data_IF_354444583647
#
_entry.id   IF_354444583647
#
_cell.length_a   1.000
_cell.length_b   1.000
_cell.length_c   1.000
_cell.angle_alpha   90.00
_cell.angle_beta   90.00
_cell.angle_gamma   90.00
#
_symmetry.space_group_name_H-M   'P 1'
#
loop_
_entity.id
_entity.type
_entity.pdbx_description
1 polymer ?
#
# COMPACT_ATOMS: atom_id res chain seq x y z
N UNK A 1 15.18 1.15 -8.00
CA UNK A 1 14.16 2.08 -7.35
C UNK A 1 13.15 2.63 -8.87
N UNK A 2 12.29 2.20 -8.32
CA UNK A 2 11.18 2.97 -9.46
C UNK A 2 10.93 4.79 -8.70
N UNK A 3 11.27 6.28 -9.59
CA UNK A 3 10.76 6.90 -9.34
C UNK A 3 9.23 7.29 -8.61
N UNK A 4 9.02 8.34 -7.77
CA UNK A 4 7.55 8.23 -7.25
C UNK A 4 7.15 8.91 -8.10
N UNK A 5 6.86 9.32 -9.33
CA UNK A 5 5.44 9.12 -10.31
C UNK A 5 5.44 7.95 -11.02
N UNK A 6 6.18 7.13 -11.05
CA UNK A 6 5.71 5.98 -12.10
C UNK A 6 5.90 4.66 -10.60
N UNK A 7 5.72 5.11 -9.65
CA UNK A 7 5.39 4.09 -8.47
C UNK A 7 4.07 4.49 -8.41
N UNK A 8 3.63 5.46 -8.57
CA UNK A 8 2.01 5.82 -7.95
C UNK A 8 0.95 5.05 -9.11
N UNK A 9 1.52 5.70 -10.21
CA UNK A 9 0.63 4.83 -11.23
C UNK A 9 0.66 3.40 -11.46
N UNK A 10 2.21 2.96 -11.32
CA UNK A 10 1.96 1.11 -11.21
C UNK A 10 0.73 0.55 -10.26
N UNK A 11 0.98 1.17 -8.97
CA UNK A 11 0.09 0.69 -8.00
C UNK A 11 -1.35 1.10 -7.94
N UNK A 12 -1.73 2.31 -8.68
CA UNK A 12 -3.27 2.45 -8.76
C UNK A 12 -3.58 1.36 -10.09
N UNK A 13 -2.92 0.66 -10.97
CA UNK A 13 -3.39 -0.32 -11.80
C UNK A 13 -3.41 -1.51 -11.32
N UNK A 14 -2.44 -1.98 -10.08
CA UNK A 14 -2.57 -3.07 -8.98
C UNK A 14 -3.76 -2.99 -8.16
N UNK A 15 -4.34 -1.60 -7.78
CA UNK A 15 -5.50 -1.88 -7.06
C UNK A 15 -6.34 -2.18 -7.39
N UNK A 16 -6.56 -1.34 -8.84
CA UNK A 16 -7.81 -1.37 -10.12
C UNK A 16 -8.05 -2.78 -10.18
N UNK A 17 -6.95 -3.15 -10.57
CA UNK A 17 -6.93 -4.93 -10.73
C UNK A 17 -7.44 -5.78 -9.61
N UNK A 18 -7.25 -5.38 -8.45
CA UNK A 18 -7.54 -6.00 -7.04
C UNK A 18 -8.61 -6.09 -6.77
N UNK A 19 -9.02 -4.40 -6.89
CA UNK A 19 -10.66 -4.41 -6.69
C UNK A 19 -11.53 -5.44 -7.94
N UNK A 20 -11.06 -5.09 -9.13
CA UNK A 20 -11.84 -5.91 -10.22
C UNK A 20 -11.77 -7.78 -10.33
N UNK A 21 -10.59 -8.00 -9.96
CA UNK A 21 -10.76 -9.53 -9.70
C UNK A 21 -11.12 -10.03 -8.00
N UNK A 22 -11.72 -9.09 -7.46
CA UNK A 22 -11.59 -9.64 -5.54
C UNK A 22 -10.52 -10.33 -5.37
N UNK A 23 -9.34 -9.99 -5.90
CA UNK A 23 -7.84 -10.12 -4.70
C UNK A 23 -7.79 -9.12 -3.92
N UNK A 24 -7.18 -9.85 -2.82
CA UNK A 24 -6.26 -8.93 -1.84
C UNK A 24 -5.08 -8.88 -2.46
N UNK A 25 -4.33 -7.75 -2.07
CA UNK A 25 -2.90 -7.65 -2.07
C UNK A 25 -2.35 -6.64 -1.58
N UNK A 26 -1.29 -7.19 -1.06
CA UNK A 26 -0.41 -6.88 0.11
C UNK A 26 0.67 -5.98 -0.09
N UNK A 27 0.49 -4.80 -0.11
CA UNK A 27 2.05 -4.20 -0.57
C UNK A 27 2.99 -3.69 0.70
N UNK A 28 4.48 -4.31 0.57
CA UNK A 28 4.86 -3.84 1.83
C UNK A 28 6.18 -2.51 1.50
N UNK A 29 6.03 -1.02 1.66
CA UNK A 29 6.73 0.13 1.64
C UNK A 29 7.43 0.65 2.45
N UNK A 30 8.23 1.51 2.62
CA UNK A 30 8.96 2.68 3.02
C UNK A 30 8.31 4.14 2.63
N UNK A 31 8.03 4.17 1.86
CA UNK A 31 7.19 5.39 1.25
C UNK A 31 5.31 5.35 2.11
N UNK A 32 5.44 6.56 2.55
CA UNK A 32 4.08 6.66 3.24
C UNK A 32 2.95 7.32 2.25
N UNK A 33 3.26 7.97 1.61
CA UNK A 33 2.64 8.43 -0.32
C UNK A 33 1.83 7.10 -1.01
N UNK A 34 2.98 6.09 -0.44
CA UNK A 34 1.95 4.74 -1.38
C UNK A 34 1.31 4.10 -0.11
N UNK A 35 1.79 4.21 1.28
CA UNK A 35 1.06 3.45 2.00
C UNK A 35 -0.62 4.07 2.28
N UNK A 36 -0.43 5.33 1.69
CA UNK A 36 -2.00 5.86 2.17
C UNK A 36 -2.93 5.71 1.25
N UNK A 37 -2.34 4.86 -0.10
CA UNK A 37 -3.44 4.64 -1.29
C UNK A 37 -3.88 3.31 -0.86
N UNK A 38 -3.80 2.64 0.25
CA UNK A 38 -3.93 0.98 0.78
C UNK A 38 -5.24 1.43 1.68
N UNK A 39 -6.34 0.32 1.63
CA UNK A 39 -7.39 0.37 1.98
C UNK A 39 -7.19 0.62 3.81
N UNK A 40 -5.85 -0.21 4.29
CA UNK A 40 -5.42 -0.49 5.71
C UNK A 40 -4.12 -0.40 5.73
N UNK A 41 -3.90 0.15 5.99
CA UNK A 41 -2.34 0.55 6.69
C UNK A 41 -2.29 0.07 8.48
N UNK A 42 -0.68 -1.03 7.88
CA UNK A 42 0.14 -1.34 9.09
C UNK A 42 1.20 -0.42 9.20
N UNK A 43 2.01 -0.60 10.22
CA UNK A 43 3.46 -0.30 10.43
C UNK A 43 4.23 -1.28 10.92
N UNK A 44 4.99 -1.81 10.79
CA UNK A 44 6.24 -2.72 11.27
C UNK A 44 7.54 -2.29 12.22
N UNK A 45 7.22 -2.54 13.50
CA UNK A 45 8.56 -2.02 14.56
C UNK A 45 8.75 -3.24 15.14
N UNK A 46 9.92 -3.89 15.07
CA UNK A 46 10.84 -4.37 15.62
C UNK A 46 9.66 -6.54 15.28
N UNK A 47 9.83 -6.29 14.38
CA UNK A 47 9.14 -7.79 13.56
C UNK A 47 7.29 -7.39 14.30
N UNK A 48 6.79 -6.59 15.06
CA UNK A 48 5.08 -6.35 15.36
C UNK A 48 4.85 -5.08 14.04
N UNK A 49 3.48 -5.96 13.50
CA UNK A 49 2.38 -5.26 13.32
C UNK A 49 1.71 -4.75 13.78
N UNK A 50 1.38 -3.11 13.92
CA UNK A 50 0.36 -2.40 14.38
C UNK A 50 -0.91 -1.48 13.56
N UNK A 51 -1.93 -1.88 13.51
CA UNK A 51 -3.03 -1.56 12.47
C UNK A 51 -3.01 0.23 12.65
N UNK A 52 -2.92 1.19 11.86
CA UNK A 52 -2.90 2.51 11.93
C UNK A 52 -4.22 2.69 11.81
N UNK A 53 -4.67 3.34 12.73
CA UNK A 53 -6.01 3.89 12.98
C UNK A 53 -6.00 5.54 12.16
N UNK A 54 -6.89 5.83 11.94
CA UNK A 54 -6.70 7.33 11.38
C UNK A 54 -7.93 8.06 12.99
N UNK A 55 -7.14 9.35 13.26
CA UNK A 55 -7.20 9.92 14.19
C UNK A 55 -8.23 11.27 13.80
#
# INVERSE_FOLDING_TARGET
ALDSVNAAAVLDEFLRLARRQKTAVVIVTHDADVAAKADTQYTMTDGVLAQRVAV
#
